data_IF_307893394618
#
_entry.id   IF_307893394618
#
_cell.length_a   1.000
_cell.length_b   1.000
_cell.length_c   1.000
_cell.angle_alpha   90.00
_cell.angle_beta   90.00
_cell.angle_gamma   90.00
#
_symmetry.space_group_name_H-M   'P 1'
#
loop_
_entity.id
_entity.type
_entity.pdbx_description
1 polymer ?
#
# COMPACT_ATOMS: atom_id res chain seq x y z
N UNK A 1 20.50 1.42 -12.31
CA UNK A 1 20.31 2.16 -11.61
C UNK A 1 18.32 2.16 -12.10
N UNK A 2 17.87 3.25 -13.23
CA UNK A 2 16.81 2.92 -13.54
C UNK A 2 15.25 2.34 -12.78
N UNK A 3 15.73 0.74 -12.89
CA UNK A 3 14.39 0.12 -12.26
C UNK A 3 14.26 0.39 -10.31
N UNK A 4 15.45 0.79 -9.78
CA UNK A 4 15.35 0.83 -8.34
C UNK A 4 14.53 2.51 -8.20
N UNK A 5 14.70 3.20 -9.03
CA UNK A 5 13.78 4.65 -8.84
C UNK A 5 12.53 4.37 -9.34
N UNK A 6 12.17 3.56 -10.57
CA UNK A 6 11.23 2.95 -10.63
C UNK A 6 10.00 2.30 -9.56
N UNK A 7 10.57 0.94 -9.14
CA UNK A 7 10.47 0.45 -7.62
C UNK A 7 9.92 1.59 -6.62
N UNK A 8 10.54 2.77 -6.27
CA UNK A 8 10.35 3.74 -5.57
C UNK A 8 9.08 4.51 -5.70
N UNK A 9 9.04 5.18 -7.20
CA UNK A 9 8.14 5.53 -8.03
C UNK A 9 7.22 4.88 -8.21
N UNK A 10 6.72 3.85 -8.16
CA UNK A 10 5.77 2.54 -8.18
C UNK A 10 5.36 2.65 -6.64
N UNK A 11 5.71 2.94 -5.61
CA UNK A 11 5.42 2.83 -4.55
C UNK A 11 4.61 4.60 -3.52
N UNK A 12 5.61 5.06 -4.41
CA UNK A 12 4.89 6.44 -3.99
C UNK A 12 3.79 7.07 -4.94
N UNK A 13 3.35 6.11 -6.10
CA UNK A 13 2.54 6.35 -6.58
C UNK A 13 1.05 5.65 -6.44
N UNK A 14 1.47 4.57 -5.86
CA UNK A 14 -0.03 3.58 -5.27
C UNK A 14 -0.16 4.03 -3.80
N UNK A 15 0.81 4.74 -3.37
CA UNK A 15 0.30 5.73 -1.90
C UNK A 15 -0.73 6.71 -2.27
N UNK A 16 -0.33 7.41 -2.73
CA UNK A 16 -1.21 8.71 -3.76
C UNK A 16 -2.48 7.96 -4.10
N UNK A 17 -2.48 7.25 -4.65
CA UNK A 17 -3.41 6.37 -5.29
C UNK A 17 -4.26 5.72 -3.87
N UNK A 18 -3.99 5.06 -2.72
CA UNK A 18 -4.58 4.63 -1.88
C UNK A 18 -5.15 5.93 -0.58
N UNK A 19 -4.29 7.32 -0.48
CA UNK A 19 -5.07 8.29 0.04
C UNK A 19 -6.29 9.00 -1.20
N UNK A 20 -6.11 9.17 -1.74
CA UNK A 20 -6.78 9.22 -2.96
C UNK A 20 -8.38 8.71 -2.77
N UNK A 21 -8.27 7.34 -2.66
CA UNK A 21 -9.26 6.10 -2.25
C UNK A 21 -9.94 6.95 -0.80
N UNK A 22 -8.87 6.68 0.10
CA UNK A 22 -9.63 7.01 1.59
C UNK A 22 -10.53 8.65 1.37
N UNK A 23 -9.38 10.00 0.76
CA UNK A 23 -10.42 10.98 0.36
C UNK A 23 -11.70 11.12 -0.02
N UNK A 24 -11.95 10.23 -1.06
CA UNK A 24 -13.37 9.35 -1.74
C UNK A 24 -14.23 8.90 -0.57
N UNK A 25 -13.46 7.90 -0.18
CA UNK A 25 -14.54 7.51 1.11
C UNK A 25 -14.80 8.08 1.92
N UNK A 26 -14.05 9.23 2.25
CA UNK A 26 -14.45 10.05 3.88
C UNK A 26 -15.50 11.19 3.20
N UNK A 27 -15.54 11.28 1.89
CA UNK A 27 -16.17 12.45 1.23
C UNK A 27 -17.81 11.82 1.32
N UNK A 28 -18.07 10.35 0.56
CA UNK A 28 -19.32 9.43 0.85
C UNK A 28 -19.87 9.09 2.31
N UNK A 29 -18.69 9.32 3.20
CA UNK A 29 -19.21 8.67 4.71
C UNK A 29 -19.73 10.15 5.02
N UNK A 30 -19.20 10.92 4.38
CA UNK A 30 -20.11 12.81 5.19
C UNK A 30 -21.33 12.70 4.43
N UNK A 31 -21.26 12.49 3.32
CA UNK A 31 -22.63 12.83 3.14
C UNK A 31 -23.83 11.74 2.93
N UNK A 32 -23.61 10.39 3.41
CA UNK A 32 -24.39 9.15 3.17
C UNK A 32 -24.31 8.69 4.86
N UNK A 33 -23.44 9.47 5.91
CA UNK A 33 -23.18 8.35 7.03
C UNK A 33 -22.67 7.25 6.82
N UNK A 34 -21.62 7.02 8.10
CA UNK A 34 -20.82 5.78 8.14
C UNK A 34 -21.24 4.30 7.31
N UNK A 35 -20.76 3.29 6.76
CA UNK A 35 -21.48 2.34 6.32
C UNK A 35 -21.71 1.48 7.99
N UNK A 36 -22.13 0.52 7.57
CA UNK A 36 -22.91 -0.91 8.60
C UNK A 36 -21.58 -2.01 8.80
N UNK A 37 -20.42 -1.78 8.57
CA UNK A 37 -19.45 -2.42 8.70
C UNK A 37 -17.51 -1.32 8.60
N UNK A 38 -16.90 -1.73 9.32
CA UNK A 38 -15.72 -1.53 9.39
C UNK A 38 -14.81 -0.94 8.64
N UNK A 39 -14.86 0.07 8.10
CA UNK A 39 -13.59 0.88 6.81
C UNK A 39 -12.22 0.33 6.97
N UNK A 40 -11.68 -0.69 6.40
CA UNK A 40 -10.56 -1.34 6.89
C UNK A 40 -9.41 -0.08 6.62
N UNK A 41 -8.28 -0.18 7.40
CA UNK A 41 -7.14 0.89 7.27
C UNK A 41 -6.03 0.37 6.81
N UNK A 42 -5.42 0.90 5.62
CA UNK A 42 -4.07 0.36 4.89
C UNK A 42 -3.23 1.49 4.87
N UNK A 43 -2.18 1.51 4.95
CA UNK A 43 -0.98 2.26 4.37
C UNK A 43 0.12 1.36 3.29
N UNK A 44 1.17 2.19 2.69
CA UNK A 44 2.52 1.47 2.07
C UNK A 44 3.22 1.47 2.63
N UNK A 45 3.81 1.08 3.06
CA UNK A 45 5.69 1.12 3.77
C UNK A 45 6.22 1.76 3.51
N UNK A 46 7.07 2.86 4.17
CA UNK A 46 8.15 3.52 3.57
C UNK A 46 9.19 3.00 3.15
N UNK A 47 9.73 3.90 1.97
CA UNK A 47 10.76 3.29 0.88
C UNK A 47 12.02 4.60 0.90
N UNK A 48 13.18 4.12 0.75
CA UNK A 48 13.87 5.06 -0.22
C UNK A 48 14.58 4.21 -1.07
N UNK A 49 15.78 5.16 -1.75
CA UNK A 49 16.85 4.70 -2.94
C UNK A 49 18.01 5.16 -1.70
N UNK A 50 18.90 4.14 -1.83
CA UNK A 50 20.02 4.76 -1.31
C UNK A 50 21.44 4.33 -2.11
N UNK A 51 22.60 5.05 -2.11
CA UNK A 51 23.72 4.97 -2.80
C UNK A 51 24.46 4.96 -2.12
N UNK A 52 25.61 4.11 -2.26
CA UNK A 52 27.36 4.26 -1.97
C UNK A 52 27.75 5.18 -2.90
N UNK A 53 28.04 5.91 -2.94
CA UNK A 53 29.61 6.75 -3.60
C UNK A 53 30.52 7.00 -3.18
N UNK A 54 31.87 6.81 -4.03
CA UNK A 54 32.99 7.03 -3.69
C UNK A 54 33.57 7.90 -4.90
N UNK A 55 34.75 9.10 -4.36
CA UNK A 55 35.32 9.79 -5.36
C UNK A 55 36.64 9.29 -6.11
N UNK A 56 36.61 9.48 -7.34
CA UNK A 56 37.62 8.66 -8.13
C UNK A 56 38.70 9.22 -7.97
N UNK A 57 39.83 9.14 -8.21
CA UNK A 57 41.07 9.50 -8.79
C UNK A 57 40.72 10.74 -9.53
N UNK A 58 40.03 10.79 -10.53
CA UNK A 58 39.91 11.98 -11.46
C UNK A 58 38.96 13.26 -11.05
N UNK A 59 38.40 12.87 -9.81
CA UNK A 59 37.65 13.96 -8.74
C UNK A 59 36.25 13.35 -9.03
N UNK A 60 35.92 13.12 -10.06
CA UNK A 60 34.33 12.99 -10.42
C UNK A 60 33.72 11.77 -9.33
N UNK A 61 32.54 12.29 -8.87
CA UNK A 61 31.83 11.19 -7.87
C UNK A 61 31.35 9.98 -8.70
N UNK A 62 31.43 8.82 -8.36
CA UNK A 62 31.19 7.78 -8.67
C UNK A 62 29.82 6.74 -7.58
N UNK A 63 28.82 6.54 -8.57
CA UNK A 63 28.22 5.31 -7.43
C UNK A 63 28.85 4.04 -7.70
N UNK A 64 28.76 3.22 -6.82
CA UNK A 64 29.36 1.91 -6.39
C UNK A 64 28.47 1.03 -6.49
N UNK A 65 27.57 1.05 -5.43
CA UNK A 65 26.36 0.29 -5.00
C UNK A 65 25.54 0.97 -4.98
N UNK A 66 23.95 0.36 -4.79
CA UNK A 66 22.55 1.16 -4.79
C UNK A 66 21.73 0.10 -4.54
N UNK A 67 20.76 0.78 -3.49
CA UNK A 67 19.73 -0.18 -2.95
C UNK A 67 18.18 0.43 -2.85
N UNK A 68 17.37 -0.19 -2.53
CA UNK A 68 15.66 -0.30 -2.41
C UNK A 68 15.46 -0.38 -0.91
N UNK A 69 15.51 0.51 0.45
CA UNK A 69 15.45 0.21 1.20
C UNK A 69 13.79 0.44 1.65
N UNK A 70 13.34 -0.46 2.51
CA UNK A 70 11.99 -0.65 2.88
C UNK A 70 12.16 -0.62 4.70
N UNK A 71 10.48 -0.39 5.25
CA UNK A 71 10.42 0.14 6.14
C UNK A 71 10.20 -1.53 6.61
N UNK A 72 11.05 -2.24 7.47
CA UNK A 72 11.04 -3.69 8.12
C UNK A 72 9.56 -4.26 8.83
N UNK A 73 8.90 -4.94 8.36
CA UNK A 73 7.86 -5.37 9.10
C UNK A 73 7.80 -6.71 9.71
N UNK A 74 7.87 -6.22 11.10
CA UNK A 74 8.43 -7.31 12.65
C UNK A 74 7.31 -8.23 12.20
N UNK A 75 7.44 -9.44 12.45
CA UNK A 75 6.17 -10.59 12.45
C UNK A 75 5.41 -10.69 13.85
N UNK A 76 6.31 -10.27 14.85
CA UNK A 76 5.56 -10.71 16.53
C UNK A 76 4.31 -9.40 16.38
N UNK A 77 4.40 -8.66 15.51
CA UNK A 77 3.52 -7.24 15.36
C UNK A 77 2.59 -7.55 14.20
N UNK A 78 2.86 -7.55 13.06
CA UNK A 78 1.90 -7.75 11.95
C UNK A 78 1.75 -8.61 11.47
N UNK A 79 1.66 -9.90 12.40
CA UNK A 79 1.33 -11.03 12.15
C UNK A 79 1.65 -11.59 10.76
N UNK A 80 1.34 -12.45 9.42
CA UNK A 80 1.64 -13.55 8.60
C UNK A 80 1.84 -12.41 7.36
N UNK A 81 2.75 -12.29 6.55
CA UNK A 81 2.24 -12.61 5.27
C UNK A 81 1.56 -12.82 4.53
N UNK A 82 0.61 -11.96 3.76
CA UNK A 82 -0.88 -12.82 2.82
C UNK A 82 -0.37 -11.27 1.64
N UNK A 83 -1.26 -12.35 0.83
CA UNK A 83 -1.25 -11.78 -0.48
C UNK A 83 -2.98 -11.54 -0.62
N UNK A 84 -3.52 -10.65 -1.12
CA UNK A 84 -5.13 -10.18 -0.82
C UNK A 84 -5.62 -10.46 -2.70
N UNK A 85 -4.68 -9.58 -3.62
CA UNK A 85 -5.44 -9.57 -5.00
C UNK A 85 -3.68 -10.12 -5.94
N UNK A 86 -4.55 -11.36 -6.46
CA UNK A 86 -3.34 -10.88 -7.78
C UNK A 86 -2.87 -9.96 -9.21
N UNK A 87 -2.15 -9.43 -9.28
CA UNK A 87 -2.29 -8.94 -10.94
C UNK A 87 -2.49 -9.45 -12.06
N UNK A 88 -3.07 -10.91 -12.09
CA UNK A 88 -3.85 -11.24 -13.25
C UNK A 88 -5.49 -11.33 -12.87
N UNK A 89 -6.11 -10.79 -11.99
CA UNK A 89 -7.30 -11.05 -11.40
C UNK A 89 -7.92 -9.42 -10.29
N UNK A 90 -9.04 -8.86 -10.66
CA UNK A 90 -9.41 -8.35 -9.80
C UNK A 90 -10.28 -8.58 -8.68
N UNK A 91 -10.20 -10.22 -9.14
CA UNK A 91 -11.00 -10.92 -7.71
C UNK A 91 -9.88 -11.45 -6.55
N UNK A 92 -10.44 -11.11 -5.53
CA UNK A 92 -9.75 -11.19 -3.91
C UNK A 92 -9.36 -12.54 -3.76
N UNK A 93 -8.09 -13.04 -3.67
CA UNK A 93 -8.20 -14.25 -3.30
C UNK A 93 -8.73 -15.07 -1.79
N UNK A 94 -9.16 -16.23 -1.95
CA UNK A 94 -9.83 -17.36 -1.34
C UNK A 94 -8.74 -17.09 0.36
N UNK A 95 -9.45 -16.36 1.33
CA UNK A 95 -8.78 -16.20 2.61
C UNK A 95 -9.39 -16.87 3.45
N UNK A 96 -8.85 -17.72 4.25
CA UNK A 96 -9.49 -18.34 5.33
C UNK A 96 -10.37 -17.41 6.52
N UNK A 97 -9.69 -16.45 7.03
CA UNK A 97 -10.81 -15.50 7.58
C UNK A 97 -11.61 -14.39 7.09
N UNK A 98 -12.70 -14.13 8.25
CA UNK A 98 -13.76 -13.37 7.54
C UNK A 98 -13.19 -11.65 7.14
N UNK A 99 -12.03 -11.61 8.12
CA UNK A 99 -11.93 -10.14 8.62
C UNK A 99 -10.79 -9.78 7.24
N UNK A 100 -9.98 -11.14 6.87
CA UNK A 100 -8.92 -11.38 5.89
C UNK A 100 -9.91 -11.22 4.71
N UNK A 101 -10.79 -11.85 3.99
CA UNK A 101 -11.78 -11.90 3.01
C UNK A 101 -12.50 -10.15 3.18
N UNK A 102 -12.68 -9.30 3.96
CA UNK A 102 -13.32 -8.15 4.42
C UNK A 102 -12.06 -7.24 3.30
N UNK A 103 -11.30 -7.53 4.09
CA UNK A 103 -9.54 -6.52 3.89
C UNK A 103 -9.54 -6.70 1.81
N UNK A 104 -9.63 -8.04 1.73
CA UNK A 104 -9.42 -8.07 0.27
C UNK A 104 -10.46 -7.79 -0.70
N UNK A 105 -11.76 -7.37 -0.26
CA UNK A 105 -13.15 -6.95 -1.05
C UNK A 105 -12.40 -5.29 -0.32
N UNK A 106 -12.12 -5.13 0.43
CA UNK A 106 -12.15 -3.09 0.04
C UNK A 106 -10.98 -3.03 -0.40
N UNK A 107 -9.87 -3.58 -0.71
CA UNK A 107 -9.15 -3.64 -1.85
C UNK A 107 -9.20 -3.37 -2.86
N UNK A 108 -10.46 -4.74 -3.67
CA UNK A 108 -11.23 -4.53 -4.56
C UNK A 108 -11.97 -3.45 -5.16
N UNK A 109 -12.17 -2.96 -4.27
CA UNK A 109 -13.13 -1.42 -4.29
C UNK A 109 -12.02 -0.61 -4.54
N UNK A 110 -10.86 -0.41 -3.90
CA UNK A 110 -10.13 0.68 -4.42
C UNK A 110 -9.63 0.39 -5.60
N UNK A 111 -9.11 -0.64 -5.89
CA UNK A 111 -8.76 -0.96 -7.69
C UNK A 111 -9.77 0.01 -8.35
N UNK A 112 -11.38 -0.14 -8.35
CA UNK A 112 -12.31 0.23 -9.22
C UNK A 112 -12.49 1.63 -8.61
N UNK A 113 -12.16 1.92 -7.67
CA UNK A 113 -12.09 3.23 -7.63
C UNK A 113 -11.21 4.46 -8.20
N UNK A 114 -9.71 3.71 -8.38
CA UNK A 114 -8.65 4.27 -8.64
C UNK A 114 -8.72 4.29 -10.27
N UNK A 115 -9.08 3.26 -10.60
CA UNK A 115 -9.45 3.09 -12.29
C UNK A 115 -10.52 3.91 -13.04
N UNK A 116 -11.78 4.69 -12.07
CA UNK A 116 -12.71 5.11 -12.01
C UNK A 116 -12.11 6.67 -11.91
N UNK A 117 -11.41 7.07 -11.23
CA UNK A 117 -10.54 8.40 -11.00
C UNK A 117 -9.50 8.78 -11.70
N UNK A 118 -8.87 7.62 -13.08
CA UNK A 118 -7.84 7.91 -13.76
C UNK A 118 -8.59 7.82 -14.95
N UNK A 119 -9.95 7.94 -14.94
CA UNK A 119 -10.22 7.89 -16.16
C UNK A 119 -9.83 6.82 -16.72
N UNK A 120 -10.10 5.43 -16.36
CA UNK A 120 -9.46 4.08 -17.03
C UNK A 120 -8.39 4.07 -17.04
N UNK A 121 -7.22 5.02 -16.96
CA UNK A 121 -5.86 5.08 -17.48
C UNK A 121 -4.67 3.87 -16.38
N UNK A 122 -5.06 4.10 -15.16
CA UNK A 122 -4.60 3.86 -14.21
C UNK A 122 -5.08 2.78 -12.84
N UNK A 123 -4.46 2.28 -12.35
CA UNK A 123 -4.79 1.28 -11.11
C UNK A 123 -3.95 0.66 -10.37
N UNK A 124 -3.43 0.23 -8.59
CA UNK A 124 -3.00 -0.50 -8.16
C UNK A 124 -2.88 -1.56 -8.36
N UNK A 125 -2.72 -3.17 -8.32
CA UNK A 125 -2.97 -4.23 -8.13
C UNK A 125 -1.87 -5.17 -7.14
N UNK A 126 -1.76 -6.03 -7.23
CA UNK A 126 -1.22 -7.50 -6.44
C UNK A 126 -1.03 -7.38 -5.16
N UNK A 127 -1.89 -6.70 -4.58
CA UNK A 127 -2.09 -6.19 -2.98
C UNK A 127 -1.87 -7.24 -1.65
N UNK A 128 -0.19 -6.80 -1.14
CA UNK A 128 -0.10 -7.84 -0.58
C UNK A 128 0.71 -7.06 0.79
N UNK A 129 1.33 -7.77 2.05
CA UNK A 129 1.68 -7.35 3.20
C UNK A 129 1.15 -8.23 4.48
N UNK A 130 0.98 -7.09 5.35
CA UNK A 130 0.94 -7.69 6.82
C UNK A 130 -0.18 -6.98 7.78
N UNK A 131 -0.78 -7.51 8.40
CA UNK A 131 -1.69 -7.20 9.16
C UNK A 131 -1.93 -7.51 10.62
N UNK A 132 -1.85 -6.80 11.96
CA UNK A 132 -1.88 -6.36 12.74
C UNK A 132 -2.83 -7.09 13.50
N UNK A 133 -2.89 -7.87 14.37
CA UNK A 133 -4.12 -8.40 15.31
C UNK A 133 -4.15 -7.57 16.27
N UNK A 134 -3.19 -7.49 16.81
CA UNK A 134 -2.81 -6.65 18.73
C UNK A 134 -3.56 -5.27 18.73
N UNK A 135 -3.52 -4.23 17.36
CA UNK A 135 -3.82 -3.05 18.06
C UNK A 135 -5.28 -2.97 17.75
N UNK A 136 -6.24 -4.11 18.32
CA UNK A 136 -7.46 -4.05 18.27
C UNK A 136 -7.62 -3.83 19.92
N UNK A 137 -7.30 -3.53 20.92
CA UNK A 137 -7.59 -3.82 22.31
C UNK A 137 -7.53 -2.74 22.96
N UNK A 138 -6.62 -1.59 22.62
CA UNK A 138 -6.47 -0.37 23.15
C UNK A 138 -6.45 1.18 22.36
N UNK A 139 -7.77 0.90 21.07
CA UNK A 139 -7.91 2.38 20.53
C UNK A 139 -9.54 2.39 20.08
N UNK A 140 -9.77 2.78 21.66
CA UNK A 140 -11.40 3.13 21.87
C UNK A 140 -11.20 4.55 22.46
N UNK A 141 -10.14 5.25 22.43
CA UNK A 141 -10.28 6.59 22.70
C UNK A 141 -9.28 7.41 22.05
N UNK A 142 -9.18 7.46 21.14
CA UNK A 142 -8.40 8.97 19.84
C UNK A 142 -8.67 8.41 18.61
N UNK A 143 -9.19 9.59 17.80
CA UNK A 143 -9.52 9.70 16.65
C UNK A 143 -8.19 10.12 15.80
N UNK A 144 -7.18 10.25 16.42
CA UNK A 144 -5.90 10.47 16.11
C UNK A 144 -4.77 9.29 15.94
N UNK A 145 -4.87 8.26 15.09
CA UNK A 145 -3.72 7.51 15.11
C UNK A 145 -4.12 7.22 13.44
N UNK A 146 -2.70 7.81 12.46
CA UNK A 146 -2.19 8.39 11.27
C UNK A 146 -1.49 7.03 10.92
N UNK A 147 -1.71 5.68 11.48
CA UNK A 147 -1.14 4.84 11.03
C UNK A 147 -2.14 3.58 10.47
N UNK A 148 -2.34 3.08 9.20
CA UNK A 148 -3.46 1.93 9.10
C UNK A 148 -2.84 0.71 9.83
N UNK A 149 -3.94 0.13 10.32
CA UNK A 149 -3.25 -1.17 11.01
C UNK A 149 -2.72 -2.65 10.10
N UNK A 150 -2.52 -1.85 8.83
CA UNK A 150 -2.22 -3.25 7.48
C UNK A 150 -0.85 -2.25 6.78
N UNK A 151 0.18 -3.16 7.08
CA UNK A 151 1.08 -2.19 5.95
C UNK A 151 1.09 -3.17 4.43
N UNK A 152 1.27 -2.57 3.64
CA UNK A 152 1.50 -3.09 2.13
C UNK A 152 2.67 -2.86 1.44
N UNK A 153 3.06 -3.37 0.65
CA UNK A 153 4.63 -3.66 0.01
C UNK A 153 4.14 -3.84 -1.08
N UNK A 154 5.57 -4.00 -2.03
CA UNK A 154 5.46 -4.50 -3.10
C UNK A 154 4.37 -3.97 -4.27
N UNK A 155 3.44 -3.12 -4.65
CA UNK A 155 2.55 -2.65 -5.74
C UNK A 155 3.07 -2.57 -6.85
N UNK A 156 1.59 -2.80 -7.60
CA UNK A 156 2.17 -2.86 -8.87
C UNK A 156 0.92 -2.04 -9.41
N UNK A 157 1.70 -0.97 -10.55
CA UNK A 157 0.86 0.07 -11.03
C UNK A 157 0.87 -0.64 -12.53
N UNK A 158 -0.77 -0.72 -12.77
CA UNK A 158 -1.21 -0.87 -14.37
C UNK A 158 -1.83 0.34 -14.81
N UNK A 159 -0.77 0.38 -15.91
CA UNK A 159 -0.73 1.43 -16.30
C UNK A 159 -1.26 1.20 -17.83
N UNK A 160 -2.44 1.79 -18.74
CA UNK A 160 -3.02 1.43 -20.00
C UNK A 160 -3.60 0.24 -20.08
N UNK A 161 -4.52 -0.38 -18.96
CA UNK A 161 -5.20 -1.25 -19.58
C UNK A 161 -6.29 -1.91 -19.88
#
# INVERSE_FOLDING_TARGET
MNHLVDEVTCLMWAKAFLNEVYQYVGKEVSKRGPPGFPIPQFQYVAAAFATEAFIASSGVKKIKNSWLIEQRIVAEEQGTWRKYINNDSPTPLRLSNDENRMRARFLCFTQHVQYMMTGKLAFVTDYQGKHDYQYRTFLLLTLLSVGGDSLLSDPQLITNP
#
